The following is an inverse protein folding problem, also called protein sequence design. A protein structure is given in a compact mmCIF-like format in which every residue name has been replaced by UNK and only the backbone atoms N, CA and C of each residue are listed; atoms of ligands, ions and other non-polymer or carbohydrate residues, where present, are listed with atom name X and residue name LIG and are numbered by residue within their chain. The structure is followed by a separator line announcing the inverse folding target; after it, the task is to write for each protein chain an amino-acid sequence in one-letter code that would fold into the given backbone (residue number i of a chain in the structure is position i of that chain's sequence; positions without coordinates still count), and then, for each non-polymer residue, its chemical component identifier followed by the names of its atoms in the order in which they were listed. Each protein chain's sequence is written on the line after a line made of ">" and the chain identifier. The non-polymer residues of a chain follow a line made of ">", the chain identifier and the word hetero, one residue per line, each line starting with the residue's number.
data_IF_738069956268
#
_entry.id   IF_738069956268
#
_cell.length_a   1.000
_cell.length_b   1.000
_cell.length_c   1.000
_cell.angle_alpha   90.00
_cell.angle_beta   90.00
_cell.angle_gamma   90.00
#
_symmetry.space_group_name_H-M   'P 1'
#
loop_
_entity.id
_entity.type
_entity.pdbx_description
1 polymer ?
#
# COMPACT_ATOMS: atom_id res chain seq x y z
N UNK A 1 -5.66 -0.29 -5.59
CA UNK A 1 -6.20 0.00 -4.96
C UNK A 1 -7.75 -0.48 -4.21
N UNK A 2 -8.49 -1.06 -4.90
CA UNK A 2 -9.72 -2.20 -4.56
C UNK A 2 -9.30 -2.39 -2.93
N UNK A 3 -8.30 -3.63 -2.64
CA UNK A 3 -8.70 -3.90 -2.07
C UNK A 3 -7.96 -3.82 -0.47
N UNK A 4 -7.24 -2.02 -0.66
CA UNK A 4 -7.10 -1.62 0.49
C UNK A 4 -8.09 -0.48 1.15
N UNK A 5 -8.92 -0.39 -0.34
CA UNK A 5 -10.26 0.98 0.20
C UNK A 5 -11.08 -0.58 0.80
N UNK A 6 -11.00 -1.43 0.81
CA UNK A 6 -11.86 -2.51 1.69
C UNK A 6 -11.49 -2.83 2.57
N UNK A 7 -10.06 -3.23 3.17
CA UNK A 7 -10.13 -3.26 4.45
C UNK A 7 -10.39 -2.14 5.10
N UNK A 8 -9.97 -0.70 4.77
CA UNK A 8 -10.22 0.35 5.60
C UNK A 8 -11.53 0.07 5.97
N UNK A 9 -12.69 0.04 4.95
CA UNK A 9 -14.01 0.20 5.17
C UNK A 9 -14.75 -0.79 6.22
N UNK A 10 -13.72 -2.03 6.27
CA UNK A 10 -13.85 -3.22 7.05
C UNK A 10 -13.34 -2.93 8.00
N UNK A 11 -12.15 -2.58 8.62
CA UNK A 11 -11.86 -1.90 9.74
C UNK A 11 -12.90 -0.69 10.17
N UNK A 12 -13.45 -0.11 9.79
CA UNK A 12 -14.37 1.08 10.10
C UNK A 12 -16.16 0.30 10.35
N UNK A 13 -15.94 -0.89 10.11
CA UNK A 13 -17.56 -1.76 10.64
C UNK A 13 -17.48 -2.54 11.75
N UNK A 14 -15.98 -2.33 11.95
CA UNK A 14 -15.47 -3.10 13.14
C UNK A 14 -14.41 -4.57 13.26
N UNK A 15 -14.18 -4.66 12.18
CA UNK A 15 -13.32 -5.84 12.00
C UNK A 15 -12.03 -5.47 12.80
N UNK A 16 -11.70 -6.60 13.25
CA UNK A 16 -10.21 -6.73 13.88
C UNK A 16 -9.15 -6.81 12.66
N UNK A 17 -7.88 -6.71 13.00
CA UNK A 17 -6.68 -6.85 12.05
C UNK A 17 -6.23 -8.53 11.74
N UNK A 18 -6.61 -9.07 12.92
CA UNK A 18 -6.44 -10.82 11.95
C UNK A 18 -7.65 -11.22 11.25
N UNK A 19 -9.26 -10.63 11.51
CA UNK A 19 -9.93 -11.03 10.36
C UNK A 19 -9.33 -10.77 9.02
N UNK A 20 -9.00 -9.58 8.99
CA UNK A 20 -8.76 -8.73 7.58
C UNK A 20 -7.45 -9.83 7.23
N UNK A 21 -6.33 -10.14 7.65
CA UNK A 21 -5.07 -10.83 7.43
C UNK A 21 -5.92 -12.03 6.88
N UNK A 22 -6.87 -12.68 7.50
CA UNK A 22 -7.81 -13.88 6.62
C UNK A 22 -8.69 -13.87 5.28
N UNK A 23 -9.47 -12.43 5.48
CA UNK A 23 -10.00 -12.03 4.50
C UNK A 23 -9.44 -11.88 2.95
N UNK A 24 -8.14 -10.82 3.26
CA UNK A 24 -7.72 -10.75 2.18
C UNK A 24 -6.13 -11.20 2.02
N UNK A 25 -5.99 -12.55 2.40
CA UNK A 25 -4.87 -13.36 2.56
C UNK A 25 -3.62 -12.97 2.82
N UNK A 26 -3.35 -12.37 3.57
CA UNK A 26 -2.33 -10.90 3.90
C UNK A 26 -1.65 -10.75 4.72
N UNK A 27 -0.58 -10.48 5.30
CA UNK A 27 0.07 -10.20 6.48
C UNK A 27 -0.41 -9.45 7.19
N UNK A 28 -0.67 -9.26 8.67
CA UNK A 28 -0.64 -8.46 9.64
C UNK A 28 -0.10 -7.16 9.30
N UNK A 29 0.93 -6.97 9.27
CA UNK A 29 1.94 -6.11 8.90
C UNK A 29 1.59 -5.24 7.68
N UNK A 30 0.97 -5.75 6.51
CA UNK A 30 0.33 -5.24 5.56
C UNK A 30 -0.85 -4.68 5.37
N UNK A 31 -1.77 -5.13 6.35
CA UNK A 31 -2.94 -4.63 7.25
C UNK A 31 -2.83 -3.10 7.86
N UNK A 32 -1.75 -3.43 8.90
CA UNK A 32 -1.47 -2.00 9.75
C UNK A 32 -0.90 -1.13 9.02
N UNK A 33 0.11 -1.03 8.04
CA UNK A 33 0.73 -0.27 7.03
C UNK A 33 -0.59 0.22 6.09
N UNK A 34 -1.25 -0.45 6.09
CA UNK A 34 -2.42 -0.09 4.87
C UNK A 34 -3.65 0.97 6.08
N UNK A 35 -3.87 0.70 7.43
CA UNK A 35 -4.52 1.29 8.01
C UNK A 35 -3.78 3.04 8.35
N UNK A 36 -2.36 2.37 8.79
CA UNK A 36 -1.23 3.69 9.51
C UNK A 36 -1.48 4.66 8.35
N UNK A 37 -1.51 4.44 6.87
CA UNK A 37 -1.24 5.29 5.85
C UNK A 37 -2.62 6.00 5.12
N UNK A 38 -4.18 5.30 5.41
CA UNK A 38 -5.06 5.91 5.82
C UNK A 38 -5.02 7.23 6.50
N UNK A 39 -4.68 6.40 8.17
CA UNK A 39 -4.85 7.72 8.88
C UNK A 39 -4.07 8.65 9.11
N UNK A 40 -2.99 8.37 8.10
CA UNK A 40 -1.88 9.59 8.00
C UNK A 40 -2.39 10.66 6.97
N UNK A 41 -2.75 10.23 5.62
CA UNK A 41 -2.72 10.58 4.63
C UNK A 41 -4.27 10.09 3.39
N UNK A 42 -5.27 9.90 4.57
CA UNK A 42 -6.27 9.57 3.77
C UNK A 42 -6.45 8.37 2.58
N UNK A 43 -7.05 9.15 1.74
CA UNK A 43 -7.45 8.21 0.05
C UNK A 43 -5.62 8.58 -0.54
N UNK A 44 -5.32 9.19 -0.13
CA UNK A 44 -3.72 9.26 -1.12
C UNK A 44 -2.55 8.33 -0.23
N UNK A 45 -2.92 7.87 0.85
CA UNK A 45 -2.23 6.59 1.43
C UNK A 45 -2.42 5.21 1.01
N UNK A 46 -3.73 5.19 0.24
CA UNK A 46 -4.28 4.35 -0.16
C UNK A 46 -3.65 3.57 -1.99
N UNK A 47 -3.37 4.90 -2.26
CA UNK A 47 -2.65 4.67 -3.36
C UNK A 47 -1.70 3.78 -3.80
N UNK A 48 -2.18 2.16 -4.85
CA UNK A 48 -0.85 1.43 -4.96
C UNK A 48 0.44 3.16 -5.81
N UNK A 49 1.36 3.07 -5.13
CA UNK A 49 2.48 3.84 -5.55
C UNK A 49 2.40 3.33 -7.08
N UNK A 50 3.35 3.74 -7.92
CA UNK A 50 3.84 3.84 -9.05
C UNK A 50 5.21 2.70 -8.31
N UNK A 51 4.62 1.21 -8.96
CA UNK A 51 6.10 0.29 -8.98
C UNK A 51 6.80 0.82 -10.13
N UNK A 52 8.01 2.16 -9.50
CA UNK A 52 8.73 2.18 -9.87
C UNK A 52 9.82 0.57 -10.45
N UNK A 53 9.31 0.18 -11.30
CA UNK A 53 10.10 -1.32 -11.22
C UNK A 53 12.14 -1.13 -10.76
N UNK A 54 12.62 -2.19 -11.16
CA UNK A 54 14.16 -2.06 -11.25
C UNK A 54 14.40 -0.81 -12.12
N UNK A 55 15.11 0.26 -11.13
CA UNK A 55 15.71 1.28 -12.11
C UNK A 55 16.40 0.95 -13.64
N UNK A 56 16.34 1.16 -14.68
CA UNK A 56 17.29 0.98 -16.11
C UNK A 56 18.39 0.90 -15.54
N UNK A 57 19.26 -0.12 -15.64
CA UNK A 57 20.57 0.14 -15.83
C UNK A 57 21.00 1.59 -16.06
N UNK A 58 21.75 2.18 -15.43
CA UNK A 58 22.41 3.50 -15.95
C UNK A 58 23.03 3.50 -17.61
N UNK A 59 21.71 4.20 -18.46
CA UNK A 59 22.78 3.86 -19.92
C UNK A 59 23.98 5.13 -19.36
N UNK A 60 24.95 4.59 -19.78
CA UNK A 60 26.19 5.05 -19.81
C UNK A 60 26.21 6.24 -21.06
N UNK A 61 25.63 7.59 -20.56
CA UNK A 61 25.92 8.64 -21.06
C UNK A 61 25.44 9.98 -19.91
N UNK A 62 26.12 10.22 -19.27
CA UNK A 62 26.70 11.44 -18.80
C UNK A 62 27.52 12.04 -19.98
N UNK A 63 26.90 12.48 -20.75
CA UNK A 63 27.62 13.53 -21.83
C UNK A 63 28.10 14.81 -20.96
N UNK A 64 29.28 14.63 -20.72
CA UNK A 64 29.68 16.09 -20.22
C UNK A 64 29.12 17.25 -21.27
N UNK A 65 29.25 18.68 -20.36
CA UNK A 65 29.38 19.51 -20.57
C UNK A 65 29.64 20.51 -19.71
#
# INVERSE_FOLDING_TARGET
>A
MRRRAQAVLAHHRGFCIDQLVVLFATHRNVVSRWLGRWQRWGLAGLAEGARSGRPPKLAETVKKK
#
